data_IF_360938716462
#
_entry.id   IF_360938716462
#
_cell.length_a   1.000
_cell.length_b   1.000
_cell.length_c   1.000
_cell.angle_alpha   90.00
_cell.angle_beta   90.00
_cell.angle_gamma   90.00
#
_symmetry.space_group_name_H-M   'P 1'
#
loop_
_entity.id
_entity.type
_entity.pdbx_description
1 polymer ?
#
# COMPACT_ATOMS: atom_id res chain seq x y z
N UNK A 1 -4.66 -19.59 23.97
CA UNK A 1 -5.00 -17.88 24.20
C UNK A 1 -3.92 -17.00 24.00
N UNK A 2 -2.58 -17.09 24.75
CA UNK A 2 -1.55 -16.42 24.59
C UNK A 2 -0.79 -17.25 23.13
N UNK A 3 -0.75 -18.12 22.73
CA UNK A 3 -0.29 -18.39 21.55
C UNK A 3 -1.28 -18.04 19.57
N UNK A 4 -2.45 -18.23 20.26
CA UNK A 4 -3.52 -17.44 19.02
C UNK A 4 -3.61 -16.35 18.80
N UNK A 5 -2.93 -15.21 20.28
CA UNK A 5 -2.78 -13.91 19.97
C UNK A 5 -1.61 -13.35 19.92
N UNK A 6 -0.51 -13.96 19.65
CA UNK A 6 0.96 -13.34 18.55
C UNK A 6 0.35 -14.37 17.58
N UNK A 7 0.14 -15.19 16.71
CA UNK A 7 -0.56 -15.38 15.70
C UNK A 7 -0.78 -14.40 14.85
N UNK A 8 -2.14 -14.31 15.00
CA UNK A 8 -2.96 -12.81 13.97
C UNK A 8 -2.09 -11.40 14.30
N UNK A 9 -1.46 -11.42 15.41
CA UNK A 9 -0.46 -10.21 15.57
C UNK A 9 0.55 -10.00 14.43
N UNK A 10 1.24 -11.81 14.14
CA UNK A 10 2.75 -11.57 13.13
C UNK A 10 2.11 -11.89 11.53
N UNK A 11 0.81 -12.07 11.68
CA UNK A 11 -0.08 -11.91 10.55
C UNK A 11 -0.27 -10.69 9.57
N UNK A 12 -0.84 -9.76 10.54
CA UNK A 12 -1.75 -8.61 10.30
C UNK A 12 -0.32 -8.21 9.89
N UNK A 13 0.74 -7.88 10.77
CA UNK A 13 2.21 -7.25 10.53
C UNK A 13 2.71 -7.57 9.44
N UNK A 14 2.53 -9.09 8.95
CA UNK A 14 3.08 -9.09 7.65
C UNK A 14 2.07 -9.25 6.43
N UNK A 15 1.18 -8.95 6.72
CA UNK A 15 0.09 -8.08 5.60
C UNK A 15 0.38 -6.63 5.29
N UNK A 16 0.35 -6.17 6.63
CA UNK A 16 1.13 -4.34 6.78
C UNK A 16 2.29 -4.28 5.58
N UNK A 17 3.39 -4.76 5.82
CA UNK A 17 4.64 -4.66 5.70
C UNK A 17 4.56 -5.03 4.17
N UNK A 18 3.95 -5.81 4.08
CA UNK A 18 3.76 -6.35 2.16
C UNK A 18 3.10 -5.41 1.81
N UNK A 19 2.15 -4.81 2.15
CA UNK A 19 1.49 -3.86 1.56
C UNK A 19 1.71 -2.61 1.67
N UNK A 20 2.94 -2.21 2.08
CA UNK A 20 4.41 -1.24 2.66
C UNK A 20 5.33 -1.17 1.10
N UNK A 21 5.74 -2.49 1.13
CA UNK A 21 6.26 -2.47 0.01
C UNK A 21 5.44 -2.47 -1.54
N UNK A 22 4.51 -3.15 -1.78
CA UNK A 22 3.61 -2.97 -2.78
C UNK A 22 3.16 -1.61 -3.43
N UNK A 23 2.94 -1.05 -1.91
CA UNK A 23 2.31 0.71 -2.06
C UNK A 23 3.93 1.24 -2.74
N UNK A 24 5.09 1.48 -2.12
CA UNK A 24 6.57 1.76 -2.61
C UNK A 24 6.32 1.20 -4.17
N UNK A 25 6.61 -0.17 -4.80
CA UNK A 25 6.50 -0.48 -5.83
C UNK A 25 5.53 0.59 -6.53
N UNK A 26 4.17 0.61 -6.84
CA UNK A 26 3.54 1.08 -7.03
C UNK A 26 3.88 2.69 -7.44
N UNK A 27 4.05 3.09 -6.16
CA UNK A 27 4.88 4.85 -6.70
C UNK A 27 5.92 5.02 -7.13
N UNK A 28 6.57 4.23 -6.93
CA UNK A 28 7.80 3.52 -8.24
C UNK A 28 7.45 3.86 -9.90
N UNK A 29 6.84 3.09 -10.01
CA UNK A 29 6.07 2.62 -11.23
C UNK A 29 5.27 3.80 -12.24
N UNK A 30 4.73 4.51 -10.83
CA UNK A 30 4.05 5.90 -11.22
C UNK A 30 4.90 7.04 -11.32
N UNK A 31 6.22 7.00 -10.86
CA UNK A 31 7.20 8.23 -11.10
C UNK A 31 7.59 7.61 -12.45
N UNK A 32 8.27 6.61 -12.53
CA UNK A 32 8.71 6.33 -13.93
C UNK A 32 7.82 6.33 -14.95
N UNK A 33 6.75 6.56 -14.86
CA UNK A 33 5.23 6.25 -16.31
C UNK A 33 5.60 8.29 -16.45
N UNK A 34 5.43 8.83 -15.68
CA UNK A 34 5.42 10.49 -15.59
C UNK A 34 6.38 11.01 -16.00
N UNK A 35 7.24 10.55 -15.28
CA UNK A 35 8.81 11.42 -15.23
C UNK A 35 9.72 10.81 -16.50
N UNK A 36 9.77 9.64 -16.89
CA UNK A 36 10.47 9.23 -17.68
C UNK A 36 9.63 8.53 -19.43
N UNK A 37 8.71 8.09 -19.30
CA UNK A 37 7.65 7.34 -20.44
C UNK A 37 6.54 8.83 -20.91
N UNK A 38 6.28 9.33 -20.42
CA UNK A 38 5.46 10.21 -20.66
C UNK A 38 6.07 11.78 -21.37
N UNK A 39 7.08 12.15 -20.94
CA UNK A 39 8.67 12.72 -21.54
C UNK A 39 9.21 12.34 -22.69
N UNK A 40 9.45 11.25 -22.54
CA UNK A 40 10.16 10.36 -23.95
C UNK A 40 9.22 10.53 -25.15
N UNK A 41 7.49 9.56 -24.39
CA UNK A 41 6.49 9.98 -25.65
C UNK A 41 6.53 11.19 -26.71
N UNK A 42 6.61 12.36 -25.35
CA UNK A 42 6.20 13.48 -25.97
C UNK A 42 7.40 14.67 -26.74
N UNK A 43 8.75 14.28 -25.91
CA UNK A 43 9.69 14.87 -26.23
C UNK A 43 10.76 14.34 -27.54
N UNK A 44 10.93 13.17 -27.32
CA UNK A 44 11.21 12.53 -28.23
C UNK A 44 10.68 11.32 -29.13
N UNK A 45 9.62 11.74 -29.28
CA UNK A 45 8.74 11.09 -30.36
C UNK A 45 8.80 8.98 -30.12
N UNK A 46 9.20 8.53 -28.84
CA UNK A 46 8.97 7.55 -28.56
C UNK A 46 7.89 6.35 -27.92
N UNK A 47 6.69 6.27 -28.58
CA UNK A 47 5.79 6.24 -27.92
C UNK A 47 5.87 4.60 -27.21
N UNK A 48 6.46 3.82 -27.40
CA UNK A 48 7.07 1.98 -27.06
C UNK A 48 7.48 2.30 -25.27
N UNK A 49 7.84 3.64 -25.01
CA UNK A 49 7.97 3.46 -23.37
C UNK A 49 6.29 3.75 -22.77
N UNK A 50 5.64 4.41 -23.04
CA UNK A 50 4.35 4.66 -22.43
C UNK A 50 3.85 3.18 -22.79
N UNK A 51 3.67 2.54 -23.95
CA UNK A 51 3.10 1.47 -24.16
C UNK A 51 3.73 0.37 -23.41
N UNK A 52 4.63 -0.17 -22.73
CA UNK A 52 4.97 -0.99 -21.97
C UNK A 52 5.13 -0.20 -20.61
N UNK A 53 5.32 0.49 -20.30
CA UNK A 53 5.31 0.98 -18.38
C UNK A 53 3.95 1.23 -18.12
N UNK A 54 3.22 1.67 -19.19
CA UNK A 54 1.46 1.99 -18.92
C UNK A 54 1.30 0.60 -18.16
N UNK A 55 1.11 -0.93 -18.91
CA UNK A 55 0.52 -1.82 -18.41
C UNK A 55 1.08 -2.32 -17.19
N UNK A 56 2.42 -2.12 -17.10
CA UNK A 56 2.98 -2.80 -15.96
C UNK A 56 2.77 -1.83 -14.56
N UNK A 57 2.74 -0.27 -14.62
CA UNK A 57 1.82 0.40 -13.83
C UNK A 57 0.76 0.19 -13.35
N UNK A 58 -0.04 -0.11 -14.27
CA UNK A 58 -1.74 -0.81 -14.43
C UNK A 58 -1.81 -1.90 -13.39
N UNK A 59 -1.25 -2.78 -13.73
CA UNK A 59 -0.73 -4.27 -12.73
C UNK A 59 -0.37 -4.00 -11.53
N UNK A 60 0.68 -3.29 -11.00
CA UNK A 60 1.24 -2.77 -9.87
C UNK A 60 0.20 -2.57 -9.07
N UNK A 61 -0.68 -1.13 -9.51
CA UNK A 61 -1.68 -0.56 -8.98
C UNK A 61 -3.07 -1.65 -8.72
N UNK A 62 -3.23 -2.24 -9.55
CA UNK A 62 -4.30 -3.69 -9.36
C UNK A 62 -3.71 -4.33 -7.95
N UNK A 63 -2.59 -4.58 -8.22
CA UNK A 63 -1.75 -5.28 -7.06
C UNK A 63 -2.02 -4.84 -5.87
N UNK A 64 -1.55 -3.25 -5.77
CA UNK A 64 -1.95 -2.73 -4.65
C UNK A 64 -3.31 -2.35 -4.21
N UNK A 65 -4.01 -2.24 -4.90
CA UNK A 65 -5.79 -2.46 -4.63
C UNK A 65 -5.93 -3.59 -3.99
N UNK A 66 -6.02 -4.57 -4.17
CA UNK A 66 -6.18 -5.92 -3.44
C UNK A 66 -5.56 -5.72 -2.20
N UNK A 67 -4.44 -5.99 -2.14
CA UNK A 67 -3.69 -6.00 -0.91
C UNK A 67 -4.17 -4.48 0.38
N UNK A 68 -4.82 -3.37 -0.23
CA UNK A 68 -5.29 -2.56 0.40
C UNK A 68 -6.92 -3.17 0.97
N UNK A 69 -7.56 -3.67 -0.15
CA UNK A 69 -8.70 -4.49 0.27
C UNK A 69 -8.48 -5.47 0.92
N UNK A 70 -7.77 -6.39 1.13
CA UNK A 70 -7.33 -7.88 1.50
C UNK A 70 -6.89 -7.02 3.41
N UNK A 71 -6.10 -6.09 3.12
CA UNK A 71 -5.84 -5.51 4.98
C UNK A 71 -6.63 -4.75 5.21
N UNK A 72 -7.72 -4.30 4.57
CA UNK A 72 -9.07 -2.59 5.20
C UNK A 72 -9.91 -4.13 6.00
N UNK A 73 -10.13 -5.17 5.02
CA UNK A 73 -11.39 -6.20 5.55
C UNK A 73 -11.26 -6.89 6.42
N UNK A 74 -9.74 -6.82 7.12
CA UNK A 74 -9.11 -7.74 8.21
C UNK A 74 -9.10 -7.47 9.24
N UNK A 75 -9.64 -5.47 9.53
CA UNK A 75 -9.57 -4.78 10.15
C UNK A 75 -10.34 -3.69 10.66
N UNK A 76 -10.36 -2.84 11.43
CA UNK A 76 -11.17 -1.84 12.07
C UNK A 76 -10.35 -0.22 11.68
N UNK A 77 -10.51 -0.33 9.91
CA UNK A 77 -10.09 1.06 9.75
C UNK A 77 -10.90 2.06 9.15
N UNK A 78 -10.46 3.40 9.74
CA UNK A 78 -11.51 4.85 9.36
C UNK A 78 -11.40 4.83 8.30
N UNK A 79 -12.83 5.11 7.42
CA UNK A 79 -12.78 5.15 6.21
C UNK A 79 -12.02 6.20 5.58
N UNK A 80 -11.32 7.58 6.39
CA UNK A 80 -10.79 8.50 5.82
C UNK A 80 -9.19 7.59 5.21
N UNK A 81 -8.88 6.84 6.11
CA UNK A 81 -7.47 6.27 5.73
C UNK A 81 -7.64 5.47 4.31
N UNK A 82 -8.89 4.54 4.40
CA UNK A 82 -8.52 4.19 3.39
C UNK A 82 -8.72 4.89 2.06
N UNK A 83 -9.80 5.92 2.02
CA UNK A 83 -9.45 6.99 0.94
C UNK A 83 -8.47 7.54 0.73
N UNK A 84 -7.70 8.17 1.75
CA UNK A 84 -6.04 8.21 1.93
C UNK A 84 -5.48 7.31 0.70
N UNK A 85 -5.34 5.86 1.63
CA UNK A 85 -4.50 5.00 0.60
C UNK A 85 -4.60 5.11 -0.54
N UNK A 86 -5.55 5.04 -1.15
CA UNK A 86 -6.28 5.40 -2.57
C UNK A 86 -5.98 6.52 -3.26
N UNK A 87 -6.35 7.36 -2.68
CA UNK A 87 -5.62 8.96 -3.43
C UNK A 87 -4.85 9.07 -3.44
N UNK A 88 -3.90 8.98 -2.53
CA UNK A 88 -2.70 9.28 -2.33
C UNK A 88 -1.90 8.48 -3.52
N UNK A 89 -2.56 7.05 -3.52
CA UNK A 89 -1.64 6.28 -4.91
C UNK A 89 -1.90 6.98 -6.67
N UNK A 90 -2.36 7.83 -6.75
CA UNK A 90 -2.54 8.61 -8.00
C UNK A 90 -1.58 9.74 -7.73
N UNK A 91 -1.12 10.13 -6.76
CA UNK A 91 0.19 11.85 -6.73
C UNK A 91 0.72 10.93 -6.61
N UNK A 92 1.92 11.50 -7.69
CA UNK A 92 3.46 11.07 -7.36
C UNK A 92 4.83 11.37 -6.45
N UNK A 93 4.88 10.42 -6.00
CA UNK A 93 5.87 10.66 -4.45
C UNK A 93 4.40 10.37 -3.40
N UNK A 94 3.28 10.19 -3.86
CA UNK A 94 1.91 9.93 -3.04
C UNK A 94 2.68 8.80 -1.85
N UNK A 95 3.20 7.70 -2.63
CA UNK A 95 3.43 6.21 -1.67
C UNK A 95 4.66 6.39 -0.33
N UNK A 96 5.48 8.19 -0.11
CA UNK A 96 5.71 8.43 0.79
C UNK A 96 4.71 8.58 1.84
N UNK A 97 3.65 9.38 1.93
CA UNK A 97 3.16 9.67 2.50
C UNK A 97 1.75 8.34 3.16
N UNK A 98 1.65 7.42 2.22
CA UNK A 98 1.20 6.31 2.80
C UNK A 98 2.30 5.28 3.69
N UNK A 99 3.50 5.14 2.98
CA UNK A 99 4.85 4.81 3.97
C UNK A 99 4.41 4.86 5.49
N UNK A 100 4.44 6.39 5.31
CA UNK A 100 4.42 6.64 7.35
C UNK A 100 3.04 6.51 7.77
N UNK A 101 1.99 5.91 7.38
CA UNK A 101 0.58 6.24 7.39
C UNK A 101 0.52 3.94 8.29
N UNK A 102 1.45 3.31 6.82
CA UNK A 102 1.79 1.86 7.03
C UNK A 102 2.27 1.55 8.28
N UNK A 103 3.29 2.84 8.17
CA UNK A 103 5.01 2.42 9.46
C UNK A 103 3.98 2.27 10.71
N UNK A 104 3.32 3.54 10.61
CA UNK A 104 2.76 3.69 12.71
C UNK A 104 1.21 2.78 12.65
N UNK A 105 0.69 1.96 12.15
CA UNK A 105 0.32 0.96 12.24
C UNK A 105 1.08 -0.44 12.55
N UNK A 106 2.12 -0.67 11.37
CA UNK A 106 2.76 -1.66 11.89
C UNK A 106 3.28 -1.24 13.53
N UNK A 107 3.60 -0.07 13.72
CA UNK A 107 4.49 0.03 14.88
C UNK A 107 3.38 -0.26 16.47
N UNK A 108 2.18 0.34 15.79
CA UNK A 108 0.95 -0.25 16.89
C UNK A 108 0.61 -1.66 17.59
N UNK A 109 1.25 -2.35 16.01
CA UNK A 109 1.42 -4.09 16.52
C UNK A 109 2.52 -4.26 17.61
N UNK A 110 3.31 -3.48 17.62
CA UNK A 110 4.76 -3.47 18.71
C UNK A 110 4.34 -3.20 19.64
N UNK A 111 3.78 -2.02 20.09
CA UNK A 111 3.90 -1.07 21.11
C UNK A 111 2.31 -1.61 21.99
N UNK A 112 1.47 -2.15 21.46
CA UNK A 112 -0.24 -2.28 22.15
C UNK A 112 0.34 -3.09 23.02
N UNK A 113 -0.09 -2.64 24.28
CA UNK A 113 -0.13 -4.04 25.09
C UNK A 113 -1.26 -5.21 24.87
N UNK A 114 -1.62 -6.17 25.07
CA UNK A 114 -2.61 -7.26 25.38
C UNK A 114 -3.90 -6.32 25.61
N UNK A 115 -5.12 -6.28 25.22
CA UNK A 115 -6.32 -5.53 25.67
C UNK A 115 -6.61 -6.79 26.65
N UNK A 116 -6.25 -5.99 27.62
CA UNK A 116 -7.22 -6.69 28.88
C UNK A 116 -8.92 -6.67 28.40
N UNK A 117 -9.36 -7.51 27.77
CA UNK A 117 -10.60 -8.48 27.88
C UNK A 117 -11.83 -7.69 26.74
N UNK A 118 -11.56 -7.97 25.85
CA UNK A 118 -12.72 -7.69 25.22
C UNK A 118 -12.93 -8.90 24.56
N UNK A 119 -13.04 -10.20 25.06
CA UNK A 119 -13.94 -11.20 23.74
C UNK A 119 -14.43 -11.04 23.17
N UNK A 120 -14.58 -10.80 21.57
CA UNK A 120 -15.47 -11.03 21.05
C UNK A 120 -16.39 -12.56 21.01
N UNK A 121 -17.54 -12.02 21.93
CA UNK A 121 -18.40 -13.47 21.82
C UNK A 121 -19.08 -13.59 20.41
#
# INVERSE_FOLDING_TARGET
MAGEEVDWRQAERTQLRRLRLVSLLEGMTLIVLICLAVPLKHLAGYPAATAIVGPIHGVAFLIYLWMVISTVSSGDWPRGEIVRLIVVAFIPFGAFMNMRLLQRREDALVVAPAPAGERRS
#
